data_IF_272720189911
#
_entry.id   IF_272720189911
#
_cell.length_a   1.000
_cell.length_b   1.000
_cell.length_c   1.000
_cell.angle_alpha   90.00
_cell.angle_beta   90.00
_cell.angle_gamma   90.00
#
_symmetry.space_group_name_H-M   'P 1'
#
loop_
_entity.id
_entity.type
_entity.pdbx_description
1 polymer ?
#
# COMPACT_ATOMS: atom_id res chain seq x y z
N UNK A 1 32.46 9.10 -17.15
CA UNK A 1 31.41 9.06 -15.66
C UNK A 1 30.58 7.97 -16.89
N UNK A 2 31.07 6.77 -16.20
CA UNK A 2 30.08 5.60 -16.84
C UNK A 2 28.62 5.30 -15.82
N UNK A 3 27.59 5.65 -15.88
CA UNK A 3 26.50 4.95 -15.33
C UNK A 3 26.19 3.77 -15.31
N UNK A 4 26.73 3.04 -14.16
CA UNK A 4 25.94 1.41 -14.00
C UNK A 4 24.46 1.75 -13.79
N UNK A 5 23.88 1.36 -15.30
CA UNK A 5 22.16 0.99 -14.95
C UNK A 5 22.33 -0.40 -13.99
N UNK A 6 21.58 -0.26 -12.78
CA UNK A 6 21.69 -1.33 -11.98
C UNK A 6 20.45 -2.79 -12.55
N UNK A 7 21.23 -3.51 -12.84
CA UNK A 7 20.16 -4.83 -13.17
C UNK A 7 19.16 -4.93 -13.82
N UNK A 8 19.42 -5.39 -15.16
CA UNK A 8 18.03 -5.29 -15.78
C UNK A 8 17.08 -6.74 -15.16
N UNK A 9 16.11 -6.37 -14.57
CA UNK A 9 15.08 -7.74 -14.35
C UNK A 9 14.98 -8.49 -15.44
N UNK A 10 15.73 -9.91 -15.68
CA UNK A 10 15.24 -10.47 -16.82
C UNK A 10 13.58 -10.94 -16.27
N UNK A 11 13.29 -10.36 -17.46
CA UNK A 11 11.89 -11.04 -17.58
C UNK A 11 11.74 -12.50 -17.90
N UNK A 12 11.22 -13.14 -16.74
CA UNK A 12 11.31 -14.47 -16.13
C UNK A 12 9.81 -14.44 -16.34
N UNK A 13 9.15 -16.10 -17.13
CA UNK A 13 8.18 -16.16 -17.23
C UNK A 13 7.21 -16.19 -15.80
N UNK A 14 5.97 -15.74 -15.66
CA UNK A 14 5.28 -16.18 -14.88
C UNK A 14 5.37 -17.27 -14.12
N UNK A 15 5.09 -18.09 -12.63
CA UNK A 15 5.10 -19.19 -12.47
C UNK A 15 3.75 -19.78 -12.06
N UNK A 16 3.44 -21.10 -12.00
CA UNK A 16 1.68 -21.20 -11.89
C UNK A 16 1.22 -20.83 -10.90
N UNK A 17 1.86 -20.21 -9.86
CA UNK A 17 1.03 -19.94 -8.62
C UNK A 17 1.27 -18.00 -9.00
N UNK A 18 2.01 -17.83 -10.02
CA UNK A 18 1.01 -16.01 -10.33
C UNK A 18 0.30 -16.10 -11.37
N UNK A 19 -0.27 -16.92 -12.03
CA UNK A 19 -1.11 -17.15 -12.91
C UNK A 19 -2.47 -17.51 -12.40
N UNK A 20 -2.67 -18.55 -11.25
CA UNK A 20 -3.08 -18.70 -10.55
C UNK A 20 -4.10 -17.08 -9.92
N UNK A 21 -3.14 -16.27 -9.12
CA UNK A 21 -3.28 -15.17 -8.24
C UNK A 21 -3.52 -13.72 -9.37
N UNK A 22 -3.33 -13.90 -10.67
CA UNK A 22 -4.07 -13.11 -11.76
C UNK A 22 -5.45 -13.56 -12.11
N UNK A 23 -5.71 -15.02 -12.32
CA UNK A 23 -7.24 -15.49 -11.85
C UNK A 23 -8.04 -14.96 -10.97
N UNK A 24 -7.64 -14.11 -10.02
CA UNK A 24 -8.64 -13.86 -8.78
C UNK A 24 -9.08 -12.28 -8.81
N UNK A 25 -10.01 -12.04 -8.47
CA UNK A 25 -10.54 -10.65 -8.34
C UNK A 25 -9.82 -9.75 -7.42
N UNK A 26 -9.92 -8.41 -8.20
CA UNK A 26 -9.27 -7.62 -7.93
C UNK A 26 -8.97 -7.38 -6.06
N UNK A 27 -7.45 -6.75 -5.70
CA UNK A 27 -7.63 -6.45 -4.17
C UNK A 27 -8.60 -4.99 -3.62
N UNK A 28 -9.21 -4.64 -4.83
CA UNK A 28 -9.65 -3.57 -4.76
C UNK A 28 -11.30 -3.83 -4.09
N UNK A 29 -11.86 -4.80 -5.08
CA UNK A 29 -13.14 -5.46 -4.97
C UNK A 29 -13.03 -6.27 -3.53
N UNK A 30 -12.00 -6.62 -2.69
CA UNK A 30 -12.11 -7.63 -1.27
C UNK A 30 -11.72 -6.30 -0.18
N UNK A 31 -11.77 -5.10 -0.48
CA UNK A 31 -12.10 -3.72 0.51
C UNK A 31 -12.97 -3.41 0.78
N UNK A 32 -13.25 -2.50 2.00
CA UNK A 32 -12.10 -2.25 3.06
C UNK A 32 -12.50 -3.97 4.15
N UNK A 33 -10.71 -3.49 4.16
CA UNK A 33 -10.53 -4.71 5.56
C UNK A 33 -11.00 -3.56 7.05
N UNK A 34 -11.64 -4.42 7.42
CA UNK A 34 -12.17 -4.28 9.22
C UNK A 34 -11.56 -5.56 10.12
N UNK A 35 -10.97 -4.47 11.04
CA UNK A 35 -10.67 -5.64 11.91
C UNK A 35 -11.44 -5.28 13.56
N UNK A 36 -11.75 -5.94 14.28
CA UNK A 36 -12.31 -6.04 15.65
C UNK A 36 -12.17 -4.55 16.01
N UNK A 37 -10.88 -4.10 16.48
CA UNK A 37 -10.10 -2.65 17.66
C UNK A 37 -10.90 -1.25 16.85
N UNK A 38 -11.90 -1.81 15.30
CA UNK A 38 -12.04 -0.69 14.62
C UNK A 38 -11.37 -0.21 13.23
N UNK A 39 -9.89 -0.53 13.21
CA UNK A 39 -8.97 -0.13 12.23
C UNK A 39 -9.52 -0.70 10.87
N UNK A 40 -9.66 0.25 9.81
CA UNK A 40 -10.43 -0.06 8.57
C UNK A 40 -9.03 0.12 7.20
N UNK A 41 -8.48 -0.82 6.81
CA UNK A 41 -8.23 -0.68 5.82
C UNK A 41 -9.08 -0.51 4.03
N UNK A 42 -9.24 0.90 3.76
CA UNK A 42 -10.00 0.93 2.40
C UNK A 42 -9.47 0.95 1.39
N UNK A 43 -8.21 0.73 1.18
CA UNK A 43 -7.71 0.38 -0.12
C UNK A 43 -5.89 0.38 0.18
N UNK A 44 -5.28 -0.71 -0.64
CA UNK A 44 -3.90 -0.62 -1.00
C UNK A 44 -3.75 -0.50 -2.38
N UNK A 45 -2.26 -0.20 -2.46
CA UNK A 45 -1.53 0.20 -3.78
C UNK A 45 -0.21 -0.30 -4.04
N UNK A 46 0.13 -1.36 -5.07
CA UNK A 46 1.15 -1.64 -5.02
C UNK A 46 2.40 -0.72 -6.30
N UNK A 47 3.85 -0.97 -5.90
CA UNK A 47 4.54 -0.26 -6.68
C UNK A 47 5.15 -1.38 -7.24
N UNK A 48 5.56 -1.03 -8.75
CA UNK A 48 6.06 -1.89 -9.83
C UNK A 48 7.59 -2.16 -8.87
N UNK A 49 8.18 -3.17 -8.77
CA UNK A 49 9.60 -3.24 -8.80
C UNK A 49 10.72 -2.68 -9.74
N UNK A 50 10.20 -2.43 -10.96
CA UNK A 50 11.06 -2.04 -12.21
C UNK A 50 11.32 -0.54 -12.27
N UNK A 51 10.00 0.15 -12.35
CA UNK A 51 9.90 1.65 -12.82
C UNK A 51 9.67 2.50 -11.21
N UNK A 52 9.06 1.64 -10.62
CA UNK A 52 8.55 2.39 -8.98
C UNK A 52 7.16 3.03 -9.14
N UNK A 53 6.31 2.99 -10.68
CA UNK A 53 5.12 3.56 -10.52
C UNK A 53 3.81 2.14 -9.84
N UNK A 54 3.00 3.54 -9.53
CA UNK A 54 1.92 2.95 -8.30
C UNK A 54 1.16 1.76 -9.88
N UNK A 55 0.85 0.56 -9.09
CA UNK A 55 0.07 0.07 -10.03
C UNK A 55 -1.24 -0.02 -9.61
N UNK A 56 -2.33 0.51 -10.27
CA UNK A 56 -3.68 1.17 -9.68
C UNK A 56 -4.23 -0.22 -9.39
N UNK A 57 -5.40 -0.54 -8.15
CA UNK A 57 -5.71 -1.35 -7.21
C UNK A 57 -6.92 -2.17 -8.07
N UNK A 58 -7.45 -1.76 -9.20
CA UNK A 58 -8.01 -2.59 -10.50
C UNK A 58 -7.21 -3.63 -11.08
N UNK A 59 -5.67 -3.41 -11.13
CA UNK A 59 -5.23 -4.64 -11.82
C UNK A 59 -4.34 -4.84 -10.99
N UNK A 60 -4.86 -5.00 -9.80
CA UNK A 60 -3.68 -5.75 -8.77
C UNK A 60 -4.81 -6.86 -7.77
N UNK A 61 -4.73 -7.95 -8.71
CA UNK A 61 -5.14 -8.69 -8.03
C UNK A 61 -4.77 -10.15 -7.14
N UNK A 62 -5.46 -10.66 -6.60
CA UNK A 62 -5.38 -11.22 -5.67
C UNK A 62 -6.28 -12.16 -4.61
N UNK A 63 -5.68 -12.20 -3.41
CA UNK A 63 -6.57 -12.81 -2.54
C UNK A 63 -6.00 -12.20 -0.98
N UNK A 64 -6.98 -11.88 -0.24
CA UNK A 64 -7.17 -11.50 1.27
C UNK A 64 -7.34 -13.19 2.27
N UNK A 65 -6.34 -13.34 2.97
CA UNK A 65 -6.60 -14.35 3.70
C UNK A 65 -6.09 -13.99 5.62
N UNK A 66 -6.89 -14.31 6.23
CA UNK A 66 -7.06 -13.84 8.03
C UNK A 66 -7.08 -14.99 8.56
N UNK A 67 -5.27 -15.43 9.07
CA UNK A 67 -4.64 -16.70 9.89
C UNK A 67 -4.85 -16.34 11.52
N UNK A 68 -4.49 -14.90 11.54
CA UNK A 68 -5.15 -14.25 13.31
C UNK A 68 -6.08 -13.39 13.42
N UNK A 69 -6.81 -12.58 13.88
CA UNK A 69 -7.79 -11.87 14.21
C UNK A 69 -7.02 -10.33 13.67
N UNK A 70 -5.57 -10.03 14.03
CA UNK A 70 -4.99 -9.13 13.99
C UNK A 70 -4.45 -8.33 13.51
N UNK A 71 -3.94 -9.13 12.28
CA UNK A 71 -3.57 -9.51 10.63
C UNK A 71 -4.17 -10.25 9.20
N UNK A 72 -4.12 -9.39 8.52
CA UNK A 72 -4.87 -9.90 7.08
C UNK A 72 -3.46 -9.69 6.13
N UNK A 73 -3.14 -11.05 5.61
CA UNK A 73 -2.15 -11.65 4.64
C UNK A 73 -2.29 -11.31 3.41
N UNK A 74 -1.86 -10.31 2.55
CA UNK A 74 -2.29 -10.04 1.36
C UNK A 74 -1.22 -11.00 0.12
N UNK A 75 -1.78 -11.64 -0.99
CA UNK A 75 -1.21 -12.50 -1.38
C UNK A 75 -1.63 -11.83 -3.31
N UNK A 76 -0.82 -11.30 -3.63
CA UNK A 76 -1.27 -10.58 -4.84
C UNK A 76 -0.44 -10.55 -6.13
N UNK A 77 -1.03 -10.35 -6.98
CA UNK A 77 0.20 -9.73 -8.69
C UNK A 77 -0.09 -8.48 -9.16
N UNK A 78 0.30 -7.84 -9.56
CA UNK A 78 -0.06 -6.37 -10.57
C UNK A 78 0.81 -6.25 -11.36
N UNK A 79 -0.19 -6.08 -12.76
CA UNK A 79 1.08 -6.05 -13.85
C UNK A 79 1.50 -4.06 -14.43
N UNK A 80 2.17 -3.99 -14.25
CA UNK A 80 2.82 -2.40 -14.55
C UNK A 80 2.13 -1.83 -15.76
N UNK A 81 1.55 -1.07 -15.94
CA UNK A 81 1.00 -0.44 -17.47
C UNK A 81 2.55 0.11 -18.48
N UNK A 82 3.23 0.83 -17.46
CA UNK A 82 4.56 1.31 -17.83
C UNK A 82 5.56 0.48 -18.20
N UNK A 83 5.66 -0.73 -17.76
CA UNK A 83 6.79 -1.80 -18.29
C UNK A 83 5.83 -2.96 -18.56
N UNK A 84 5.04 -2.83 -18.17
CA UNK A 84 4.77 -4.72 -18.34
C UNK A 84 5.05 -5.65 -17.75
N UNK A 85 5.55 -5.18 -16.64
CA UNK A 85 6.06 -6.06 -15.76
C UNK A 85 5.37 -7.06 -14.91
N UNK A 86 5.05 -7.96 -14.15
CA UNK A 86 4.51 -8.69 -13.68
C UNK A 86 5.51 -8.70 -12.18
N UNK A 87 4.72 -8.00 -11.00
CA UNK A 87 5.60 -7.49 -10.42
C UNK A 87 4.16 -8.39 -9.36
N UNK A 88 5.16 -9.59 -8.04
CA UNK A 88 4.40 -9.94 -6.93
C UNK A 88 4.62 -9.36 -5.38
N UNK A 89 3.46 -9.25 -5.24
CA UNK A 89 3.61 -8.92 -3.79
C UNK A 89 2.96 -9.70 -2.94
N UNK A 90 3.30 -9.73 -1.29
CA UNK A 90 3.28 -10.41 -0.16
C UNK A 90 2.98 -9.44 0.89
N UNK A 91 1.87 -9.30 1.26
CA UNK A 91 1.87 -7.70 2.72
C UNK A 91 1.07 -8.74 3.72
N UNK A 92 0.81 -7.63 4.56
CA UNK A 92 0.90 -8.08 5.57
C UNK A 92 0.06 -6.40 6.30
N UNK A 93 -1.52 -6.35 6.17
CA UNK A 93 -2.52 -5.51 7.12
C UNK A 93 -2.52 -5.47 8.33
N UNK A 94 -1.88 -4.69 9.26
CA UNK A 94 -2.11 -4.81 10.51
C UNK A 94 -2.98 -4.17 11.39
N UNK A 95 -3.79 -4.33 12.33
CA UNK A 95 -4.63 -3.90 13.08
C UNK A 95 -4.72 -2.55 13.27
N UNK A 96 -3.33 -2.41 13.53
CA UNK A 96 -2.56 -1.26 14.33
C UNK A 96 -2.01 -0.05 12.83
N UNK A 97 -2.56 -0.67 11.64
CA UNK A 97 -2.92 0.35 10.91
C UNK A 97 -1.09 0.33 9.78
N UNK A 98 -0.20 -0.48 10.91
CA UNK A 98 0.90 -0.72 9.76
C UNK A 98 0.78 -1.61 8.38
N UNK A 99 1.88 -1.64 7.12
CA UNK A 99 2.16 -2.44 6.62
C UNK A 99 3.01 -3.03 6.82
N UNK A 100 3.39 -4.32 6.31
CA UNK A 100 4.55 -4.88 6.53
C UNK A 100 4.94 -6.29 5.33
N UNK A 101 5.61 -6.33 4.28
CA UNK A 101 5.73 -7.43 3.17
C UNK A 101 7.08 -7.71 2.90
N UNK A 102 7.04 -8.99 1.50
CA UNK A 102 7.99 -9.46 1.88
C UNK A 102 9.02 -8.80 0.63
N UNK A 103 10.72 -8.76 0.97
CA UNK A 103 11.08 -7.59 0.00
C UNK A 103 12.46 -8.59 -0.33
N UNK A 104 13.59 -8.58 -0.88
CA UNK A 104 14.78 -9.20 -1.05
C UNK A 104 15.46 -9.95 -0.28
N UNK A 105 15.09 -8.47 0.95
CA UNK A 105 16.14 -9.38 2.35
C UNK A 105 14.77 -9.76 3.53
N UNK A 106 14.00 -9.43 2.85
CA UNK A 106 13.57 -10.72 4.15
C UNK A 106 11.67 -9.54 4.27
N UNK A 107 11.47 -9.95 5.31
CA UNK A 107 10.13 -8.61 6.05
C UNK A 107 10.54 -7.90 6.14
N UNK A 108 10.16 -6.48 5.16
CA UNK A 108 10.03 -5.41 6.04
C UNK A 108 8.78 -4.54 6.79
N UNK A 109 9.06 -3.61 7.12
CA UNK A 109 7.81 -2.66 7.62
C UNK A 109 7.82 -1.25 7.15
N UNK A 110 6.23 -1.00 6.73
CA UNK A 110 6.16 0.83 6.21
C UNK A 110 5.29 1.23 7.22
N UNK A 111 5.28 1.81 8.48
CA UNK A 111 4.46 3.05 8.83
C UNK A 111 4.20 3.62 8.14
N UNK A 112 2.69 3.79 7.70
CA UNK A 112 2.20 5.32 7.34
C UNK A 112 2.50 6.26 8.38
N UNK A 113 3.46 7.34 7.69
CA UNK A 113 3.90 8.22 8.59
C UNK A 113 2.87 8.84 8.34
N UNK A 114 2.14 9.03 9.14
CA UNK A 114 0.69 9.83 9.76
C UNK A 114 1.35 11.31 9.24
N UNK A 115 0.02 11.54 8.24
CA UNK A 115 0.44 12.91 7.25
C UNK A 115 0.44 13.79 8.66
N UNK A 116 1.42 14.56 8.74
CA UNK A 116 1.00 16.01 9.81
C UNK A 116 0.36 16.39 9.62
N UNK A 117 -1.13 16.32 10.38
CA UNK A 117 -2.39 17.33 9.97
C UNK A 117 -1.66 18.42 9.81
N UNK A 118 -2.09 19.20 8.43
CA UNK A 118 -1.81 20.55 7.93
C UNK A 118 -2.32 21.26 9.11
N UNK A 119 -1.50 22.43 8.96
CA UNK A 119 -1.88 23.31 10.71
C UNK A 119 -2.97 23.66 10.45
N UNK A 120 -3.74 23.85 9.33
CA UNK A 120 -4.99 24.60 8.36
C UNK A 120 -6.12 23.52 9.29
N UNK A 121 -5.72 22.02 9.50
CA UNK A 121 -6.42 21.34 9.46
C UNK A 121 -6.68 21.04 11.26
N UNK A 122 -5.51 21.36 12.18
CA UNK A 122 -5.49 21.82 13.21
C UNK A 122 -6.08 22.83 13.87
N UNK A 123 -6.12 24.12 13.16
CA UNK A 123 -7.08 25.45 13.70
C UNK A 123 -7.93 25.18 13.03
N UNK A 124 -8.84 24.44 12.22
CA UNK A 124 -9.91 23.75 11.95
C UNK A 124 -10.57 23.78 13.21
N UNK A 125 -10.33 23.01 14.43
CA UNK A 125 -10.70 22.38 15.53
C UNK A 125 -10.82 23.36 16.69
N UNK A 126 -10.14 24.53 16.59
CA UNK A 126 -9.68 25.33 17.20
C UNK A 126 -11.44 26.06 17.84
N UNK A 127 -11.58 26.11 19.05
CA UNK A 127 -12.94 27.08 19.09
C UNK A 127 -12.99 28.54 18.85
N UNK A 128 -13.74 28.72 18.30
CA UNK A 128 -14.40 30.02 17.13
C UNK A 128 -13.21 31.19 18.24
N UNK A 129 -13.18 31.42 19.47
CA UNK A 129 -12.48 32.40 20.09
C UNK A 129 -11.07 32.24 19.76
N UNK A 130 -10.62 31.11 19.84
CA UNK A 130 -8.95 30.91 19.88
C UNK A 130 -8.83 31.54 18.62
N UNK A 131 -9.48 31.65 17.14
CA UNK A 131 -9.13 31.51 15.89
C UNK A 131 -9.05 33.73 16.05
N UNK A 132 -10.53 34.61 16.61
CA UNK A 132 -10.84 35.36 16.38
C UNK A 132 -9.64 36.40 16.92
N UNK A 133 -8.93 35.57 17.92
CA UNK A 133 -7.52 35.76 18.95
C UNK A 133 -6.24 36.39 18.31
N UNK A 134 -6.07 35.25 17.50
CA UNK A 134 -4.95 34.74 16.73
C UNK A 134 -4.91 36.06 15.34
N UNK A 135 -6.14 36.78 15.32
CA UNK A 135 -6.11 37.11 14.17
C UNK A 135 -6.16 39.29 14.18
N UNK A 136 -6.29 39.02 15.64
CA UNK A 136 -5.73 40.30 16.32
C UNK A 136 -4.63 40.86 17.01
N UNK A 137 -3.23 39.43 16.62
CA UNK A 137 -1.93 39.72 17.36
C UNK A 137 -1.28 39.75 16.08
N UNK A 138 -1.84 40.36 14.93
CA UNK A 138 -0.85 40.97 13.79
C UNK A 138 -1.10 42.69 13.84
#
# INVERSE_FOLDING_TARGET
MTTDSPGGLTKRPPAAADIELLSQPAIASQMPVRFDNGACWSSITGQCKSCGQDIPDDRFTGRLSRLVPSVVDVDAVGVCDSCTLLTRFRYRLHDDMHLSGLTDSGWAEWRHRRARPHLQDLLGRLPGWIRAWLSRAR
#
